data_IF_187799691201
#
_entry.id   IF_187799691201
#
_cell.length_a   1.000
_cell.length_b   1.000
_cell.length_c   1.000
_cell.angle_alpha   90.00
_cell.angle_beta   90.00
_cell.angle_gamma   90.00
#
_symmetry.space_group_name_H-M   'P 1'
#
loop_
_entity.id
_entity.type
_entity.pdbx_description
1 polymer ?
#
# COMPACT_ATOMS: atom_id res chain seq x y z
N UNK A 1 32.32 -15.06 9.83
CA UNK A 1 31.39 -14.30 8.98
C UNK A 1 31.75 -13.25 8.28
N UNK A 2 31.43 -13.15 7.17
CA UNK A 2 32.34 -11.95 6.54
C UNK A 2 30.93 -10.68 6.68
N UNK A 3 31.08 -9.04 6.01
CA UNK A 3 30.25 -8.25 6.31
C UNK A 3 29.41 -8.52 5.58
N UNK A 4 29.48 -8.96 3.92
CA UNK A 4 28.68 -9.52 3.31
C UNK A 4 27.64 -10.40 3.78
N UNK A 5 27.86 -11.68 4.73
CA UNK A 5 26.72 -12.28 5.28
C UNK A 5 26.02 -11.50 5.97
N UNK A 6 26.02 -10.72 7.12
CA UNK A 6 25.54 -9.67 7.57
C UNK A 6 24.71 -8.88 6.89
N UNK A 7 25.00 -7.99 6.00
CA UNK A 7 24.45 -7.22 4.85
C UNK A 7 23.50 -8.07 4.20
N UNK A 8 23.82 -8.95 3.72
CA UNK A 8 22.46 -10.12 3.28
C UNK A 8 21.57 -10.47 4.11
N UNK A 9 22.13 -10.73 5.31
CA UNK A 9 20.82 -10.99 6.63
C UNK A 9 19.99 -9.83 7.09
N UNK A 10 20.37 -8.66 6.94
CA UNK A 10 19.69 -7.41 7.07
C UNK A 10 18.77 -7.43 5.84
N UNK A 11 19.19 -7.11 4.46
CA UNK A 11 18.56 -7.33 3.38
C UNK A 11 16.95 -8.50 3.75
N UNK A 12 17.53 -9.57 3.96
CA UNK A 12 16.45 -10.38 4.11
C UNK A 12 15.30 -10.11 4.83
N UNK A 13 15.86 -9.67 6.01
CA UNK A 13 14.85 -9.53 7.52
C UNK A 13 14.26 -8.41 6.66
N UNK A 14 14.46 -6.91 6.09
CA UNK A 14 14.50 -5.96 5.73
C UNK A 14 13.53 -5.99 4.28
N UNK A 15 13.59 -7.00 3.81
CA UNK A 15 12.21 -7.49 2.65
C UNK A 15 10.94 -7.66 3.34
N UNK A 16 11.62 -9.19 4.49
CA UNK A 16 10.35 -9.69 5.03
C UNK A 16 9.45 -8.51 5.85
N UNK A 17 10.56 -7.51 6.43
CA UNK A 17 9.74 -6.11 7.06
C UNK A 17 8.71 -5.41 6.14
N UNK A 18 9.56 -5.23 4.81
CA UNK A 18 8.58 -4.47 4.28
C UNK A 18 7.35 -5.03 3.38
N UNK A 19 7.22 -6.21 3.07
CA UNK A 19 6.25 -6.92 2.40
C UNK A 19 5.40 -7.31 3.70
N UNK A 20 6.12 -7.95 4.57
CA UNK A 20 5.01 -8.43 5.81
C UNK A 20 4.01 -7.45 6.48
N UNK A 21 5.23 -6.21 6.87
CA UNK A 21 4.48 -4.79 7.37
C UNK A 21 2.90 -4.14 6.02
N UNK A 22 4.07 -4.04 4.93
CA UNK A 22 2.82 -3.12 4.11
C UNK A 22 2.25 -4.04 3.77
N UNK A 23 1.99 -5.33 3.83
CA UNK A 23 0.38 -5.80 2.93
C UNK A 23 -0.69 -5.78 3.93
N UNK A 24 -0.22 -4.98 5.14
CA UNK A 24 -1.65 -4.90 6.24
C UNK A 24 -2.34 -4.19 6.21
N UNK A 25 -1.97 -3.07 5.37
CA UNK A 25 -2.51 -1.34 4.93
C UNK A 25 -3.27 -1.67 3.49
N UNK A 26 -3.19 -2.17 2.55
CA UNK A 26 -4.50 -2.71 1.53
C UNK A 26 -5.21 -3.73 2.06
N UNK A 27 -4.68 -4.57 2.94
CA UNK A 27 -5.47 -5.70 3.38
C UNK A 27 -6.59 -5.47 4.14
N UNK A 28 -6.03 -4.23 4.96
CA UNK A 28 -7.77 -4.28 6.01
C UNK A 28 -7.96 -3.02 5.01
N UNK A 29 -7.80 -1.86 4.42
CA UNK A 29 -8.56 -1.44 3.30
C UNK A 29 -9.64 -1.81 2.58
N UNK A 30 -8.75 -2.78 2.08
CA UNK A 30 -9.83 -3.41 0.60
C UNK A 30 -10.68 -4.25 1.22
N UNK A 31 -10.70 -4.94 2.35
CA UNK A 31 -11.74 -5.74 3.40
C UNK A 31 -13.07 -4.58 3.47
N UNK A 32 -12.40 -3.54 4.25
CA UNK A 32 -13.32 -2.49 4.41
C UNK A 32 -14.01 -2.02 3.12
N UNK A 33 -13.51 -1.61 2.16
CA UNK A 33 -14.40 -1.46 0.72
C UNK A 33 -15.30 -2.09 0.59
N UNK A 34 -15.22 -3.78 0.75
CA UNK A 34 -15.63 -4.67 0.00
C UNK A 34 -16.99 -4.82 0.82
N UNK A 35 -16.74 -5.03 2.40
CA UNK A 35 -17.70 -5.22 3.35
C UNK A 35 -18.66 -4.21 2.63
N UNK A 36 -18.27 -3.21 2.62
CA UNK A 36 -18.97 -2.11 2.48
C UNK A 36 -20.75 -2.09 1.21
N UNK A 37 -19.43 -2.36 -0.17
CA UNK A 37 -19.83 -2.47 -1.57
C UNK A 37 -20.98 -3.82 -1.01
N UNK A 38 -20.44 -4.66 -0.62
CA UNK A 38 -21.60 -5.88 -0.32
C UNK A 38 -22.88 -5.73 0.23
N UNK A 39 -22.64 -4.76 1.83
CA UNK A 39 -23.78 -4.57 2.26
C UNK A 39 -24.63 -3.42 1.24
N UNK A 40 -24.07 -2.36 0.66
CA UNK A 40 -24.94 -1.57 -0.42
C UNK A 40 -25.22 -2.79 -1.40
N UNK A 41 -25.32 -3.58 -2.47
CA UNK A 41 -25.45 -4.34 -3.13
C UNK A 41 -26.24 -5.48 -1.96
N UNK A 42 -26.68 -5.50 -1.22
CA UNK A 42 -27.79 -6.32 -0.61
C UNK A 42 -28.75 -5.33 -0.63
N UNK A 43 -28.60 -4.28 -0.02
CA UNK A 43 -29.66 -3.14 0.51
C UNK A 43 -30.57 -3.02 -0.79
N UNK A 44 -29.42 -2.47 -2.47
CA UNK A 44 -29.99 -2.71 -3.67
C UNK A 44 -29.41 -3.27 -4.81
N UNK A 45 -29.18 -4.22 -5.03
CA UNK A 45 -29.32 -5.10 -6.02
C UNK A 45 -28.88 -4.67 -7.46
N UNK A 46 -30.07 -3.60 -7.56
CA UNK A 46 -29.66 -2.88 -8.82
C UNK A 46 -28.50 -1.94 -9.58
N UNK A 47 -27.95 -1.62 -8.33
CA UNK A 47 -26.92 -0.37 -8.76
C UNK A 47 -25.83 -1.88 -8.83
N UNK A 48 -25.83 -2.59 -8.37
CA UNK A 48 -24.28 -3.73 -8.04
C UNK A 48 -23.08 -3.30 -9.24
N UNK A 49 -23.37 -2.95 -10.62
CA UNK A 49 -21.81 -2.37 -11.49
C UNK A 49 -21.60 -1.15 -10.94
N UNK A 50 -22.44 -0.42 -10.68
CA UNK A 50 -21.59 1.11 -10.00
C UNK A 50 -20.90 0.42 -8.76
N UNK A 51 -21.74 0.51 -7.61
CA UNK A 51 -21.04 -0.57 -6.44
C UNK A 51 -19.73 -1.26 -6.87
N UNK A 52 -19.45 -2.03 -7.68
CA UNK A 52 -18.54 -2.99 -8.47
C UNK A 52 -17.33 -2.06 -8.79
N UNK A 53 -17.56 -1.44 -9.84
CA UNK A 53 -16.74 0.38 -10.23
C UNK A 53 -16.51 0.37 -8.91
N UNK A 54 -17.21 1.27 -8.47
CA UNK A 54 -16.41 2.20 -7.18
C UNK A 54 -15.52 1.56 -6.46
N UNK A 55 -15.77 -0.21 -5.53
CA UNK A 55 -15.01 -0.50 -5.01
C UNK A 55 -13.96 -0.73 -5.75
N UNK A 56 -13.71 -1.84 -6.94
CA UNK A 56 -12.53 -2.12 -7.66
C UNK A 56 -11.48 -0.73 -8.28
N UNK A 57 -12.09 0.56 -8.21
CA UNK A 57 -11.65 1.40 -8.02
C UNK A 57 -10.80 2.16 -6.92
N UNK A 58 -11.32 1.97 -6.03
CA UNK A 58 -11.13 2.27 -4.44
C UNK A 58 -9.69 1.62 -4.25
N UNK A 59 -10.21 0.28 -4.00
CA UNK A 59 -8.99 -1.17 -4.05
C UNK A 59 -7.96 -0.88 -4.63
N UNK A 60 -7.89 -0.20 -5.76
CA UNK A 60 -6.39 -0.74 -6.74
C UNK A 60 -5.65 0.79 -6.67
N UNK A 61 -6.33 1.98 -5.76
CA UNK A 61 -5.40 3.02 -5.01
C UNK A 61 -4.93 2.31 -4.06
N UNK A 62 -5.75 1.75 -2.97
CA UNK A 62 -4.98 1.32 -2.10
C UNK A 62 -4.14 0.29 -2.23
N UNK A 63 -4.32 -0.85 -3.10
CA UNK A 63 -3.15 -1.75 -3.16
C UNK A 63 -1.75 -1.37 -3.87
N UNK A 64 -1.85 0.25 -4.17
CA UNK A 64 -0.52 0.56 -4.83
C UNK A 64 0.62 0.73 -3.40
N UNK A 65 0.23 1.04 -2.37
CA UNK A 65 1.19 1.36 -1.27
C UNK A 65 1.54 -0.37 -1.03
N UNK A 66 0.63 -1.44 -1.29
CA UNK A 66 1.31 -2.63 -1.38
C UNK A 66 2.34 -2.98 -2.08
N UNK A 67 1.67 -2.70 -3.21
CA UNK A 67 3.04 -2.53 -4.48
C UNK A 67 4.10 -2.10 -3.99
N UNK A 68 4.17 -0.99 -3.31
CA UNK A 68 5.56 -0.18 -3.02
C UNK A 68 6.63 -0.91 -2.22
N UNK A 69 5.91 -1.69 -1.48
CA UNK A 69 6.51 -2.55 -0.08
C UNK A 69 6.76 -3.70 -0.75
N UNK A 70 6.04 -4.66 -2.41
CA UNK A 70 6.74 -5.29 -2.72
C UNK A 70 8.01 -5.21 -3.30
N UNK A 71 7.61 -3.93 -4.26
CA UNK A 71 9.38 -3.26 -5.25
C UNK A 71 10.48 -3.38 -4.11
N UNK A 72 10.21 -2.99 -2.93
CA UNK A 72 11.40 -2.76 -1.82
C UNK A 72 11.81 -3.89 -1.34
N UNK A 73 11.02 -5.08 -1.56
CA UNK A 73 11.20 -5.94 -1.08
C UNK A 73 11.86 -7.20 -2.06
N UNK A 74 11.43 -6.74 -2.93
CA UNK A 74 12.50 -7.36 -4.31
C UNK A 74 13.82 -6.65 -4.38
N UNK A 75 13.52 -5.69 -4.50
CA UNK A 75 14.82 -4.48 -4.42
C UNK A 75 16.06 -5.19 -3.62
N UNK A 76 15.89 -5.46 -2.31
CA UNK A 76 16.42 -6.06 -1.06
C UNK A 76 16.73 -7.88 -1.59
N UNK A 77 16.21 -8.33 -2.00
CA UNK A 77 15.91 -10.02 -2.06
C UNK A 77 17.32 -9.93 -2.91
N UNK A 78 16.84 -9.43 -4.46
CA UNK A 78 18.03 -9.55 -5.21
C UNK A 78 18.99 -8.53 -5.87
N UNK A 79 19.04 -7.54 -4.35
CA UNK A 79 20.48 -6.58 -4.59
C UNK A 79 21.83 -7.47 -4.55
N UNK A 80 22.73 -6.69 -5.69
CA UNK A 80 23.93 -7.37 -5.62
C UNK A 80 24.51 -6.84 -4.35
N UNK A 81 25.76 -7.77 -3.70
CA UNK A 81 26.37 -7.78 -2.58
C UNK A 81 27.92 -7.76 -2.85
N UNK A 82 28.32 -7.26 -3.93
CA UNK A 82 29.67 -7.93 -3.99
C UNK A 82 30.79 -6.24 -3.33
N UNK A 83 29.64 -5.17 -3.31
CA UNK A 83 30.63 -4.09 -2.53
C UNK A 83 29.82 -4.08 -1.14
N UNK A 84 29.39 -5.12 -0.48
CA UNK A 84 29.07 -4.74 0.90
C UNK A 84 29.90 -4.22 1.90
N UNK A 85 29.13 -3.16 2.71
CA UNK A 85 29.53 -2.27 3.09
C UNK A 85 28.96 -2.28 5.42
N UNK A 86 29.39 -1.71 5.69
CA UNK A 86 28.99 -2.19 7.40
C UNK A 86 27.65 -1.37 7.28
N UNK A 87 27.54 0.01 6.48
CA UNK A 87 26.56 1.07 6.77
C UNK A 87 25.49 -0.13 5.94
N UNK A 88 25.62 -0.77 5.19
CA UNK A 88 24.31 -1.30 4.48
C UNK A 88 23.47 -2.10 5.22
N UNK A 89 23.75 -2.46 6.62
CA UNK A 89 23.54 -3.49 7.56
C UNK A 89 22.07 -2.62 8.09
N UNK A 90 22.48 -1.27 8.99
CA UNK A 90 21.32 -0.59 9.30
C UNK A 90 20.29 -0.28 8.24
N UNK A 91 20.98 0.24 6.85
CA UNK A 91 20.30 0.73 5.96
C UNK A 91 19.25 0.09 5.15
N UNK A 92 19.63 -0.83 5.06
CA UNK A 92 18.45 -2.29 4.11
C UNK A 92 17.47 -2.87 5.60
N UNK A 93 17.70 -2.89 6.45
CA UNK A 93 16.46 -3.36 7.60
C UNK A 93 15.80 -2.16 7.67
N UNK A 94 16.72 -0.72 7.50
CA UNK A 94 15.69 0.92 8.03
C UNK A 94 14.90 0.91 6.39
N UNK A 95 15.28 0.36 5.23
CA UNK A 95 14.62 0.75 4.40
C UNK A 95 13.25 -0.33 4.14
N UNK A 96 13.46 -1.30 4.68
CA UNK A 96 12.08 -2.37 5.00
C UNK A 96 11.37 -2.31 5.36
N UNK A 97 11.69 -1.71 7.10
CA UNK A 97 10.59 -1.06 7.75
C UNK A 97 10.22 0.32 7.85
N UNK A 98 10.77 0.89 7.14
CA UNK A 98 10.41 2.25 6.38
C UNK A 98 9.37 2.54 5.44
N UNK A 99 9.58 0.95 4.73
CA UNK A 99 8.72 1.26 3.58
C UNK A 99 7.33 0.14 4.42
N UNK A 100 7.24 -0.63 4.33
CA UNK A 100 6.37 -1.90 5.48
C UNK A 100 5.29 -0.85 6.50
N UNK A 101 5.98 -0.07 7.17
CA UNK A 101 5.34 1.04 7.77
C UNK A 101 4.56 2.28 7.15
N UNK A 102 5.31 2.75 6.57
CA UNK A 102 4.99 3.55 5.61
C UNK A 102 3.58 3.44 4.92
N UNK A 103 3.38 1.93 4.13
CA UNK A 103 2.35 1.53 3.46
C UNK A 103 0.86 1.07 4.08
N UNK A 104 0.90 1.45 5.29
CA UNK A 104 0.06 1.71 6.54
C UNK A 104 -0.53 2.27 6.35
N UNK A 105 -0.51 3.45 6.55
CA UNK A 105 -1.53 4.86 6.73
C UNK A 105 -2.13 4.75 5.68
N UNK A 106 -1.96 5.05 4.18
CA UNK A 106 -2.49 5.09 2.98
C UNK A 106 -3.62 3.77 2.64
N UNK A 107 -3.02 2.50 3.06
CA UNK A 107 -3.99 2.01 2.14
C UNK A 107 -5.34 1.41 3.02
N UNK A 108 -5.39 1.62 4.75
CA UNK A 108 -6.04 1.73 5.39
C UNK A 108 -6.71 3.00 5.35
N UNK A 109 -6.38 4.14 5.17
CA UNK A 109 -7.26 5.46 4.87
C UNK A 109 -7.81 5.16 3.51
N UNK A 110 -7.35 5.10 2.02
CA UNK A 110 -7.75 4.83 1.03
C UNK A 110 -9.09 3.96 1.38
N UNK A 111 -9.05 3.04 1.41
CA UNK A 111 -9.93 2.06 2.03
C UNK A 111 -11.15 2.73 2.94
N UNK A 112 -11.32 3.15 3.63
CA UNK A 112 -12.09 4.23 4.22
C UNK A 112 -12.69 4.75 3.31
N UNK A 113 -12.20 5.58 2.32
CA UNK A 113 -12.46 6.72 1.73
C UNK A 113 -13.17 5.75 0.67
N UNK A 114 -12.75 4.85 0.17
CA UNK A 114 -13.15 3.79 -0.78
C UNK A 114 -14.75 3.12 -0.59
N UNK A 115 -14.21 2.90 0.96
CA UNK A 115 -16.21 1.89 1.46
C UNK A 115 -16.79 3.04 2.00
N UNK A 116 -16.64 4.18 2.38
CA UNK A 116 -17.63 5.75 2.22
C UNK A 116 -18.36 6.06 0.57
N UNK A 117 -17.37 6.17 -0.24
CA UNK A 117 -17.33 6.05 -1.52
C UNK A 117 -18.69 4.71 -1.75
N UNK A 118 -18.45 3.76 -1.54
CA UNK A 118 -19.48 2.75 -1.85
C UNK A 118 -20.84 2.95 -0.81
N UNK A 119 -20.64 3.13 0.19
CA UNK A 119 -22.04 3.70 1.09
C UNK A 119 -22.82 4.95 0.19
N UNK A 120 -22.25 5.96 -0.09
CA UNK A 120 -22.79 6.75 -1.00
C UNK A 120 -23.58 7.03 -2.04
N UNK A 121 -23.08 5.89 -2.84
CA UNK A 121 -23.27 5.65 -4.60
C UNK A 121 -24.34 4.75 -4.15
N UNK A 122 -24.41 3.57 -2.99
CA UNK A 122 -25.32 2.48 -2.77
C UNK A 122 -26.86 3.54 -2.54
N UNK A 123 -26.74 4.60 -1.95
CA UNK A 123 -27.84 5.39 -1.40
C UNK A 123 -28.22 6.12 -2.65
N UNK A 124 -27.33 7.13 -3.43
CA UNK A 124 -27.60 7.94 -4.36
C UNK A 124 -26.48 7.52 -5.74
N UNK A 125 -26.84 6.56 -6.06
CA UNK A 125 -26.16 5.86 -7.24
C UNK A 125 -26.00 7.17 -8.83
N UNK A 126 -27.01 7.95 -8.63
CA UNK A 126 -26.54 9.65 -9.75
C UNK A 126 -25.67 10.43 -9.19
N UNK A 127 -24.96 9.60 -8.06
CA UNK A 127 -24.20 10.65 -7.60
C UNK A 127 -22.84 10.53 -7.92
N UNK A 128 -22.33 8.98 -8.22
CA UNK A 128 -21.34 8.20 -8.61
C UNK A 128 -20.32 8.70 -9.59
N UNK A 129 -20.60 9.92 -10.14
CA UNK A 129 -19.18 10.66 -11.29
C UNK A 129 -18.78 11.02 -9.95
N UNK A 130 -19.32 12.10 -9.13
CA UNK A 130 -18.97 13.09 -8.06
C UNK A 130 -18.22 12.55 -7.11
N UNK A 131 -19.16 11.74 -6.97
CA UNK A 131 -18.39 10.38 -5.43
C UNK A 131 -16.99 9.92 -5.75
N UNK A 132 -16.96 9.24 -7.07
CA UNK A 132 -15.63 8.78 -7.60
C UNK A 132 -14.54 9.92 -7.29
N UNK A 133 -14.88 10.84 -8.14
CA UNK A 133 -13.71 12.05 -8.49
C UNK A 133 -13.31 12.63 -6.88
N UNK A 134 -14.50 12.64 -5.79
CA UNK A 134 -13.92 13.11 -4.92
C UNK A 134 -13.50 12.08 -3.79
N UNK A 135 -13.60 10.39 -3.88
CA UNK A 135 -13.15 9.46 -3.68
C UNK A 135 -11.22 9.89 -3.93
N UNK A 136 -10.89 9.51 -5.30
CA UNK A 136 -9.57 9.65 -5.97
C UNK A 136 -9.24 10.35 -5.50
N UNK A 137 -9.34 12.68 -5.51
CA UNK A 137 -8.69 13.49 -5.49
C UNK A 137 -8.21 12.95 -3.60
N UNK A 138 -9.15 12.79 -2.32
CA UNK A 138 -8.95 12.37 -0.94
C UNK A 138 -7.64 11.33 -1.17
N UNK A 139 -7.69 10.25 -1.66
CA UNK A 139 -7.12 9.46 -2.00
C UNK A 139 -5.29 9.31 -2.25
N UNK A 140 -5.28 10.39 -3.41
CA UNK A 140 -4.14 10.70 -3.96
C UNK A 140 -3.69 11.72 -2.82
N UNK A 141 -3.91 12.51 -1.95
CA UNK A 141 -3.59 13.25 -0.78
C UNK A 141 -3.05 12.16 0.25
N UNK A 142 -4.22 11.38 0.82
CA UNK A 142 -3.40 10.21 1.67
C UNK A 142 -2.31 9.43 1.29
N UNK A 143 -2.33 9.52 -0.04
CA UNK A 143 -0.98 8.59 -0.89
C UNK A 143 0.04 8.89 -0.64
N UNK A 144 0.51 10.51 -0.23
CA UNK A 144 1.91 11.40 -0.54
C UNK A 144 3.10 10.78 0.85
N UNK A 145 1.91 9.99 1.88
CA UNK A 145 3.03 9.49 2.77
C UNK A 145 3.52 8.21 2.52
N UNK A 146 2.79 7.57 1.59
CA UNK A 146 3.12 6.32 1.23
C UNK A 146 4.71 6.85 -0.25
N UNK A 147 4.69 7.33 -0.84
CA UNK A 147 5.54 7.60 -1.92
C UNK A 147 6.91 8.42 -0.46
N UNK A 148 6.88 9.10 0.39
CA UNK A 148 7.71 9.55 1.48
C UNK A 148 8.21 8.31 1.78
N UNK A 149 7.53 7.08 2.57
CA UNK A 149 8.23 6.26 2.56
C UNK A 149 9.12 5.31 1.59
N UNK A 150 8.43 5.64 0.50
CA UNK A 150 8.81 4.38 -0.90
C UNK A 150 10.30 5.81 -1.24
N UNK A 151 10.40 6.92 -1.05
CA UNK A 151 11.74 7.20 -1.60
C UNK A 151 12.73 7.41 -0.73
N UNK A 152 11.99 7.20 0.53
CA UNK A 152 13.28 7.03 1.86
C UNK A 152 13.88 5.74 1.67
N UNK A 153 13.13 4.46 1.67
CA UNK A 153 13.50 3.10 1.01
C UNK A 153 15.01 3.40 0.33
N UNK A 154 13.93 3.90 -0.98
CA UNK A 154 15.10 3.73 -2.05
C UNK A 154 16.75 4.88 -2.14
N UNK A 155 16.66 5.56 -0.96
CA UNK A 155 17.14 6.57 -0.91
C UNK A 155 18.38 5.62 -0.08
N UNK A 156 17.74 4.49 0.84
CA UNK A 156 18.46 3.82 1.81
C UNK A 156 19.66 2.46 1.10
N UNK A 157 18.47 1.80 -0.11
CA UNK A 157 19.03 1.03 -1.00
C UNK A 157 20.23 1.65 -1.93
N UNK A 158 20.28 2.35 -2.69
CA UNK A 158 20.91 2.97 -3.59
C UNK A 158 22.02 3.96 -3.66
N UNK A 159 21.69 4.93 -2.46
CA UNK A 159 22.05 6.31 -1.98
C UNK A 159 23.43 5.81 -0.95
N UNK A 160 23.14 5.57 -0.16
CA UNK A 160 23.72 5.25 1.20
C UNK A 160 24.30 4.31 1.21
#
# INVERSE_FOLDING_TARGET
>A
MEVTDWVKVAAFVGAGLSMGLGAFGPGLGEGYVASKAAEGMGRQPGVSNDLLRTMLVGQAVAESTGIYALVVALLLLFQDFSAASFIDIPAFLAAGLCMGLGAMGPGIGEGIVAGAACEAIARNPETSPVVIRTMLVGQAVAESTGIYSLVVALLMIFVV
#
